data_IF_209086139114
#
_entry.id   IF_209086139114
#
_cell.length_a   1.000
_cell.length_b   1.000
_cell.length_c   1.000
_cell.angle_alpha   90.00
_cell.angle_beta   90.00
_cell.angle_gamma   90.00
#
_symmetry.space_group_name_H-M   'P 1'
#
loop_
_entity.id
_entity.type
_entity.pdbx_description
1 polymer ?
#
# COMPACT_ATOMS: atom_id res chain seq x y z
N UNK A 1 0.86 13.74 2.14
CA UNK A 1 0.81 12.28 1.78
C UNK A 1 0.12 11.61 2.72
N UNK A 2 -0.58 10.69 2.47
CA UNK A 2 -1.17 9.98 2.84
C UNK A 2 -0.34 9.04 3.80
N UNK A 3 -1.00 8.85 4.86
CA UNK A 3 -0.78 7.65 6.18
C UNK A 3 -0.40 6.81 6.28
N UNK A 4 0.24 5.59 5.94
CA UNK A 4 0.41 4.10 5.72
C UNK A 4 1.69 3.26 6.30
N UNK A 5 1.64 2.18 7.17
CA UNK A 5 2.70 1.29 7.10
C UNK A 5 1.60 -0.16 6.99
N UNK A 6 2.62 -0.33 5.76
CA UNK A 6 2.14 -1.72 4.74
C UNK A 6 3.25 -2.48 5.84
N UNK A 7 2.47 -4.10 5.79
CA UNK A 7 3.04 -5.12 6.76
C UNK A 7 2.62 -6.49 5.82
N UNK A 8 3.99 -7.11 5.68
CA UNK A 8 3.40 -8.54 5.35
C UNK A 8 4.29 -9.53 6.51
N UNK A 9 3.40 -10.48 6.54
CA UNK A 9 3.67 -11.64 7.67
C UNK A 9 3.63 -13.06 6.67
N UNK A 10 4.50 -13.34 6.88
CA UNK A 10 5.20 -14.57 6.17
C UNK A 10 4.93 -16.01 6.68
N UNK A 11 4.40 -17.18 6.78
CA UNK A 11 4.20 -18.32 7.19
C UNK A 11 4.55 -19.77 6.13
N UNK A 12 5.01 -20.71 6.52
CA UNK A 12 4.98 -21.76 5.85
C UNK A 12 4.18 -22.26 4.94
N UNK A 13 3.02 -21.83 5.11
CA UNK A 13 1.94 -22.00 3.80
C UNK A 13 0.80 -21.27 4.36
N UNK A 14 0.17 -21.15 3.13
CA UNK A 14 -1.23 -20.20 3.57
C UNK A 14 -2.54 -20.93 4.05
N UNK A 15 -2.01 -21.38 5.37
CA UNK A 15 -2.60 -22.08 6.27
C UNK A 15 -4.55 -22.31 6.39
N UNK A 16 -5.04 -20.42 6.05
CA UNK A 16 -6.39 -20.23 5.87
C UNK A 16 -7.33 -20.49 4.79
N UNK A 17 -6.55 -20.85 3.91
CA UNK A 17 -7.07 -21.90 2.66
C UNK A 17 -7.54 -23.10 3.18
N UNK A 18 -6.91 -23.69 4.07
CA UNK A 18 -7.09 -25.05 4.72
C UNK A 18 -9.34 -24.88 4.90
N UNK A 19 -9.14 -23.59 5.36
CA UNK A 19 -10.66 -23.39 6.22
C UNK A 19 -11.47 -22.87 5.26
N UNK A 20 -11.22 -22.57 4.24
CA UNK A 20 -12.17 -22.17 3.20
C UNK A 20 -12.02 -20.58 3.42
N UNK A 21 -10.86 -19.83 3.34
CA UNK A 21 -10.87 -18.47 3.70
C UNK A 21 -9.85 -18.06 2.61
N UNK A 22 -10.23 -16.73 1.91
CA UNK A 22 -8.93 -15.98 0.88
C UNK A 22 -8.05 -15.21 1.26
N UNK A 23 -8.02 -15.64 2.76
CA UNK A 23 -6.67 -14.21 3.52
C UNK A 23 -6.92 -13.16 2.97
N UNK A 24 -8.48 -12.31 2.68
CA UNK A 24 -9.19 -10.92 2.37
C UNK A 24 -9.48 -10.66 4.05
N UNK A 25 -9.02 -9.78 4.43
CA UNK A 25 -10.51 -9.11 5.83
C UNK A 25 -10.39 -7.71 5.37
N UNK A 26 -11.64 -7.07 5.99
CA UNK A 26 -11.63 -5.97 6.66
C UNK A 26 -12.19 -5.71 7.90
N UNK A 27 -11.61 -4.73 8.72
CA UNK A 27 -11.98 -4.34 10.00
C UNK A 27 -12.46 -3.01 9.88
N UNK A 28 -13.26 -2.93 11.17
CA UNK A 28 -13.51 -2.26 11.88
C UNK A 28 -12.79 -1.12 13.17
N UNK A 29 -12.08 -1.91 13.88
CA UNK A 29 -11.22 -1.96 14.75
C UNK A 29 -10.54 -2.08 14.97
N UNK A 30 -9.25 -2.37 15.27
CA UNK A 30 -7.57 -2.60 15.58
C UNK A 30 -7.10 -2.02 14.89
N UNK A 31 -5.52 -2.63 15.09
CA UNK A 31 -4.35 -1.78 14.12
C UNK A 31 -4.82 -1.68 12.65
N UNK A 32 -5.01 -2.59 12.13
CA UNK A 32 -4.95 -3.04 10.92
C UNK A 32 -6.33 -2.42 10.45
N UNK A 33 -6.64 -2.05 9.17
CA UNK A 33 -8.03 -1.91 8.79
C UNK A 33 -8.20 -2.97 7.70
N UNK A 34 -7.41 -3.08 6.63
CA UNK A 34 -7.75 -4.23 5.72
C UNK A 34 -6.41 -5.25 5.29
N UNK A 35 -6.93 -6.40 4.68
CA UNK A 35 -5.37 -7.12 4.45
C UNK A 35 -6.07 -7.96 3.23
N UNK A 36 -4.77 -8.82 2.64
CA UNK A 36 -5.01 -9.18 1.25
C UNK A 36 -4.03 -10.84 1.65
N UNK A 37 -4.31 -11.75 1.26
CA UNK A 37 -3.64 -13.25 0.87
C UNK A 37 -2.52 -12.45 -0.26
N UNK A 38 -1.39 -12.14 -0.39
CA UNK A 38 -0.25 -12.01 -1.18
C UNK A 38 0.86 -13.11 -1.39
N UNK A 39 0.38 -14.69 -1.42
CA UNK A 39 0.72 -15.64 -1.31
C UNK A 39 0.93 -15.58 -2.74
N UNK A 40 2.46 -16.37 -3.14
CA UNK A 40 3.10 -16.42 -4.24
C UNK A 40 2.33 -17.64 -4.93
N UNK A 41 2.04 -17.62 -6.10
CA UNK A 41 0.89 -18.61 -7.10
C UNK A 41 1.61 -20.03 -6.83
N UNK A 42 3.27 -20.43 -6.65
CA UNK A 42 3.43 -21.27 -6.28
C UNK A 42 2.63 -21.92 -4.86
N UNK A 43 2.47 -21.38 -4.02
CA UNK A 43 1.78 -21.68 -2.97
C UNK A 43 2.70 -22.33 -2.01
N UNK A 44 3.87 -22.17 -2.34
CA UNK A 44 5.09 -22.81 -1.41
C UNK A 44 5.38 -21.52 -0.14
N UNK A 45 4.76 -20.86 0.27
CA UNK A 45 4.43 -19.67 1.00
C UNK A 45 3.08 -19.40 1.61
N UNK A 46 2.54 -19.14 2.50
CA UNK A 46 1.65 -18.64 3.03
C UNK A 46 2.03 -16.60 3.27
N UNK A 47 1.59 -15.90 3.03
CA UNK A 47 1.94 -14.52 2.61
C UNK A 47 0.26 -13.41 3.01
N UNK A 48 0.27 -12.95 4.27
CA UNK A 48 -0.79 -12.21 4.40
C UNK A 48 -0.04 -10.69 4.57
N UNK A 49 -0.92 -10.13 3.94
CA UNK A 49 -0.57 -8.46 3.87
C UNK A 49 -1.63 -7.74 4.65
N UNK A 50 -0.96 -6.65 5.11
CA UNK A 50 -1.82 -5.91 6.15
C UNK A 50 -1.28 -4.30 6.49
N UNK A 51 -2.31 -3.82 6.43
CA UNK A 51 -2.16 -2.01 6.21
C UNK A 51 -3.16 -1.08 7.77
N UNK A 52 -1.95 -0.77 8.28
CA UNK A 52 -2.01 0.60 9.17
C UNK A 52 -2.30 1.45 8.18
N UNK A 53 -3.68 2.22 8.02
CA UNK A 53 -4.00 3.19 7.66
C UNK A 53 -4.63 4.52 8.05
N UNK A 54 -4.23 5.47 7.47
CA UNK A 54 -4.95 7.04 7.91
C UNK A 54 -4.24 7.36 9.63
N UNK A 55 -5.26 7.36 10.20
CA UNK A 55 -5.32 7.68 11.72
C UNK A 55 -4.55 6.92 12.38
N UNK A 56 -4.71 4.83 12.27
CA UNK A 56 -4.16 4.89 12.75
C UNK A 56 -2.63 4.16 12.57
N UNK A 57 -2.26 4.51 11.36
CA UNK A 57 -0.86 4.62 10.76
C UNK A 57 -0.07 5.68 12.05
N UNK A 58 -0.61 6.81 11.56
CA UNK A 58 -0.05 7.84 12.59
C UNK A 58 0.20 7.52 13.99
N UNK A 59 -0.74 6.46 14.61
CA UNK A 59 -0.76 6.62 16.04
C UNK A 59 0.33 5.72 16.29
N UNK A 60 0.25 4.54 15.65
CA UNK A 60 1.13 3.02 15.48
C UNK A 60 2.37 3.24 15.03
N UNK A 61 2.48 4.12 14.13
CA UNK A 61 4.14 4.78 13.70
C UNK A 61 5.00 5.60 14.79
N UNK A 62 4.26 5.50 16.42
CA UNK A 62 4.72 6.01 17.25
C UNK A 62 5.01 5.16 18.16
N UNK A 63 4.70 3.68 17.54
CA UNK A 63 4.87 2.29 18.68
C UNK A 63 6.27 1.59 18.14
N UNK A 64 6.91 0.58 18.86
CA UNK A 64 7.97 0.38 18.63
C UNK A 64 7.62 -0.76 17.09
N UNK A 65 8.38 -1.58 16.68
CA UNK A 65 8.04 -2.41 15.31
C UNK A 65 7.47 -3.68 16.22
N UNK A 66 7.92 -3.94 17.27
CA UNK A 66 7.92 -4.47 18.19
C UNK A 66 6.10 -5.21 19.02
N UNK A 67 5.89 -3.96 19.13
CA UNK A 67 4.15 -3.38 19.68
C UNK A 67 3.53 -3.60 18.03
N UNK A 68 3.96 -2.84 17.14
CA UNK A 68 3.18 -3.31 15.68
C UNK A 68 3.08 -4.93 15.19
N UNK A 69 3.84 -5.26 15.55
CA UNK A 69 3.92 -6.66 15.17
C UNK A 69 3.09 -7.53 15.87
N UNK A 70 3.30 -7.49 17.37
CA UNK A 70 2.00 -7.78 18.66
C UNK A 70 0.72 -7.64 17.85
N UNK A 71 0.48 -6.15 18.08
CA UNK A 71 -0.85 -5.96 17.72
C UNK A 71 -1.47 -6.32 16.11
N UNK A 72 -0.36 -6.67 15.75
CA UNK A 72 -1.36 -7.36 14.09
C UNK A 72 -1.28 -8.54 14.35
N UNK A 73 -0.32 -9.41 14.78
CA UNK A 73 -0.50 -10.89 14.52
C UNK A 73 -1.91 -11.11 15.89
N UNK A 74 -2.06 -10.23 16.61
CA UNK A 74 -3.55 -10.51 17.62
C UNK A 74 -4.61 -10.11 16.80
N UNK A 75 -4.65 -9.01 16.20
CA UNK A 75 -5.67 -8.94 15.08
C UNK A 75 -6.05 -10.29 13.97
N UNK A 76 -4.63 -10.71 13.55
CA UNK A 76 -4.92 -11.58 12.87
C UNK A 76 -5.41 -13.10 12.90
N UNK A 77 -4.89 -13.43 14.79
CA UNK A 77 -5.12 -14.36 15.12
C UNK A 77 -6.64 -14.21 14.78
N UNK A 78 -7.86 -13.10 15.19
CA UNK A 78 -8.94 -12.79 15.36
C UNK A 78 -9.71 -13.75 14.20
N UNK A 79 -9.17 -13.30 12.78
CA UNK A 79 -9.77 -13.59 11.81
C UNK A 79 -9.27 -15.06 11.19
N UNK A 80 -8.03 -15.85 11.31
CA UNK A 80 -7.41 -16.58 10.93
C UNK A 80 -7.17 -17.94 11.71
N UNK A 81 -6.99 -17.39 13.37
CA UNK A 81 -7.15 -18.74 14.02
C UNK A 81 -5.52 -18.52 14.72
N UNK A 82 -5.19 -19.25 15.48
CA UNK A 82 -3.86 -19.50 16.34
C UNK A 82 -2.29 -19.78 15.44
N UNK A 83 -2.81 -20.19 14.34
CA UNK A 83 -1.75 -20.16 13.54
C UNK A 83 -1.09 -18.88 13.19
N UNK A 84 -1.94 -17.80 13.25
CA UNK A 84 -1.86 -17.00 12.70
C UNK A 84 -0.74 -15.71 13.93
N UNK A 85 -0.33 -16.61 14.86
CA UNK A 85 0.55 -16.05 15.81
C UNK A 85 2.05 -16.76 15.67
N UNK A 86 2.20 -17.45 14.66
CA UNK A 86 3.51 -18.46 14.32
C UNK A 86 4.22 -17.90 12.81
N UNK A 87 4.69 -16.37 12.79
CA UNK A 87 5.05 -16.43 11.45
C UNK A 87 6.23 -17.17 11.37
N UNK A 88 6.68 -17.16 9.97
CA UNK A 88 8.29 -17.72 9.36
C UNK A 88 8.96 -15.88 9.53
N UNK A 89 8.30 -14.96 9.49
CA UNK A 89 8.99 -13.73 9.29
C UNK A 89 7.68 -12.88 9.54
N UNK A 90 7.92 -11.44 10.07
CA UNK A 90 6.87 -10.14 9.92
C UNK A 90 8.16 -9.51 9.40
N UNK A 91 7.61 -8.73 8.00
CA UNK A 91 8.28 -7.23 7.24
C UNK A 91 7.18 -5.79 7.52
N UNK A 92 7.87 -5.04 7.92
CA UNK A 92 6.94 -3.88 7.42
C UNK A 92 7.83 -2.54 6.57
N UNK A 93 7.04 -1.46 6.15
CA UNK A 93 7.59 -0.40 5.59
C UNK A 93 6.71 0.57 6.17
N UNK A 94 6.86 1.24 7.07
CA UNK A 94 6.32 2.49 7.70
C UNK A 94 7.08 3.86 6.49
N UNK A 95 6.26 3.57 5.16
CA UNK A 95 6.12 5.09 4.65
C UNK A 95 6.38 6.56 5.09
N UNK A 96 5.44 6.44 6.20
CA UNK A 96 5.59 8.22 6.85
C UNK A 96 7.36 8.66 7.15
N UNK A 97 7.93 7.80 7.62
CA UNK A 97 9.30 7.21 8.09
C UNK A 97 9.86 7.94 6.82
N UNK A 98 9.87 7.51 5.71
CA UNK A 98 10.65 7.45 4.18
C UNK A 98 11.02 9.01 4.12
N UNK A 99 12.25 9.39 3.92
CA UNK A 99 12.86 10.31 4.07
C UNK A 99 12.66 11.36 2.75
N UNK A 100 12.55 10.45 1.46
CA UNK A 100 11.92 10.73 -0.05
C UNK A 100 10.26 11.12 -0.18
N UNK A 101 9.31 9.91 -0.09
CA UNK A 101 8.70 10.23 -0.39
C UNK A 101 6.68 10.57 0.90
N UNK A 102 7.99 10.56 2.61
CA UNK A 102 6.68 11.53 3.43
C UNK A 102 5.13 10.15 3.53
N UNK A 103 5.36 9.66 2.92
CA UNK A 103 3.56 8.81 3.12
C UNK A 103 3.51 8.13 2.08
N UNK A 104 2.48 7.37 1.58
CA UNK A 104 1.41 6.98 0.41
C UNK A 104 0.16 6.41 0.85
N UNK A 105 -0.12 6.36 -0.43
CA UNK A 105 0.33 5.90 -1.33
C UNK A 105 0.21 7.19 -2.36
N UNK A 106 -0.60 8.12 -2.54
CA UNK A 106 -1.10 9.28 -2.73
C UNK A 106 -0.73 10.82 -1.97
N UNK A 107 -1.05 11.92 -2.21
CA UNK A 107 -1.23 13.10 -1.82
C UNK A 107 -2.11 13.35 -1.97
N UNK A 108 -3.22 13.52 -0.57
CA UNK A 108 -4.13 14.03 -0.54
C UNK A 108 -4.66 14.93 -0.98
N UNK A 109 -5.78 15.51 -1.51
CA UNK A 109 -6.13 16.40 -2.31
C UNK A 109 -7.69 16.80 -1.54
N UNK A 110 -7.82 18.42 -1.56
CA UNK A 110 -9.36 18.80 -1.16
C UNK A 110 -10.04 18.70 -2.15
N UNK A 111 -11.21 18.51 -1.34
CA UNK A 111 -12.33 18.98 -2.78
C UNK A 111 -12.49 20.23 -3.45
N UNK A 112 -12.36 19.44 -5.23
CA UNK A 112 -12.44 20.74 -5.97
C UNK A 112 -11.04 21.28 -6.71
N UNK A 113 -10.12 20.94 -5.78
CA UNK A 113 -8.51 20.90 -6.53
C UNK A 113 -8.00 20.46 -7.87
N UNK A 114 -8.51 18.99 -8.08
CA UNK A 114 -8.35 18.02 -9.10
C UNK A 114 -8.93 19.00 -10.00
N UNK A 115 -10.09 19.61 -9.81
CA UNK A 115 -11.36 19.81 -10.81
C UNK A 115 -10.05 20.97 -11.39
N UNK A 116 -9.88 22.04 -10.54
CA UNK A 116 -8.81 23.02 -10.76
C UNK A 116 -7.72 23.11 -11.88
N UNK A 117 -7.17 22.07 -10.92
CA UNK A 117 -5.45 22.39 -10.98
C UNK A 117 -5.05 20.54 -11.90
N UNK A 118 -5.94 20.03 -11.93
CA UNK A 118 -5.67 18.84 -12.29
C UNK A 118 -4.68 18.49 -13.66
N UNK A 119 -5.25 19.56 -14.57
CA UNK A 119 -4.46 19.86 -15.81
C UNK A 119 -2.88 20.11 -15.90
N UNK A 120 -2.60 20.81 -14.87
CA UNK A 120 -1.30 21.26 -14.57
C UNK A 120 -0.51 20.45 -14.23
N UNK A 121 -0.89 19.34 -13.60
CA UNK A 121 -0.29 18.12 -13.06
C UNK A 121 0.36 17.25 -14.22
N UNK A 122 0.08 17.36 -15.69
CA UNK A 122 0.41 17.07 -17.10
C UNK A 122 0.95 18.22 -17.64
N UNK A 123 0.96 18.93 -17.39
CA UNK A 123 1.34 20.43 -18.48
C UNK A 123 2.90 20.91 -18.60
N UNK A 124 3.55 20.15 -19.60
CA UNK A 124 4.68 20.61 -19.68
C UNK A 124 4.98 21.97 -19.26
N UNK A 125 6.43 22.08 -18.04
CA UNK A 125 7.03 23.31 -17.96
C UNK A 125 8.09 23.87 -18.78
N UNK A 126 8.10 24.58 -19.64
CA UNK A 126 9.16 24.70 -20.47
C UNK A 126 9.90 23.02 -21.05
N UNK A 127 11.15 22.82 -20.62
CA UNK A 127 11.84 21.45 -20.88
C UNK A 127 11.21 20.42 -19.66
N UNK A 128 11.06 20.79 -18.96
CA UNK A 128 10.47 20.25 -18.03
C UNK A 128 9.01 19.23 -18.14
N UNK A 129 9.39 17.66 -18.11
CA UNK A 129 8.31 17.00 -18.25
C UNK A 129 7.79 16.12 -17.30
N UNK A 130 6.49 15.90 -16.84
CA UNK A 130 5.88 14.94 -15.79
C UNK A 130 5.44 13.78 -16.10
N UNK A 131 6.23 12.55 -15.24
CA UNK A 131 5.78 11.38 -15.26
C UNK A 131 5.29 10.52 -13.99
N UNK A 132 4.22 9.41 -13.82
CA UNK A 132 4.23 9.48 -12.49
C UNK A 132 2.92 8.82 -12.24
N UNK A 133 2.48 8.01 -11.73
CA UNK A 133 1.01 7.22 -12.27
C UNK A 133 -0.10 8.87 -11.63
N UNK A 134 0.65 9.87 -11.05
CA UNK A 134 -0.48 10.77 -10.37
C UNK A 134 -0.95 11.52 -11.87
N UNK A 135 -0.05 12.01 -12.76
CA UNK A 135 -0.11 12.41 -14.08
C UNK A 135 -0.77 11.52 -14.70
N UNK A 136 -1.22 10.15 -15.19
CA UNK A 136 -1.94 9.44 -15.79
C UNK A 136 -3.32 9.63 -16.06
N UNK A 137 -3.45 10.19 -17.63
CA UNK A 137 -5.20 9.86 -18.00
C UNK A 137 -6.05 8.93 -18.06
N UNK A 138 -5.59 7.46 -17.00
CA UNK A 138 -6.30 6.41 -17.06
C UNK A 138 -5.49 5.22 -16.46
N UNK A 139 -5.67 4.74 -14.87
CA UNK A 139 -5.30 4.37 -14.20
C UNK A 139 -4.43 4.97 -13.07
N UNK A 140 -5.04 6.17 -12.51
CA UNK A 140 -4.38 6.71 -12.07
C UNK A 140 -4.19 6.30 -10.66
N UNK A 141 -2.83 6.12 -9.78
CA UNK A 141 -2.87 5.14 -8.81
C UNK A 141 -2.62 3.56 -8.96
N UNK A 142 -2.62 3.11 -10.30
CA UNK A 142 -1.30 1.73 -10.13
C UNK A 142 -0.68 2.04 -11.18
N UNK A 143 0.27 0.89 -11.49
CA UNK A 143 1.28 0.68 -11.90
C UNK A 143 1.59 1.05 -13.52
N UNK A 144 -0.19 0.00 -14.18
CA UNK A 144 -0.21 0.97 -15.93
C UNK A 144 -0.30 2.04 -16.17
N UNK A 145 -1.01 2.88 -14.84
CA UNK A 145 -1.00 4.51 -15.36
C UNK A 145 0.37 4.82 -15.52
N UNK A 146 1.48 4.43 -13.98
CA UNK A 146 2.52 4.94 -14.35
C UNK A 146 3.56 4.45 -15.70
N UNK A 147 3.71 3.31 -16.16
CA UNK A 147 3.59 3.23 -17.47
C UNK A 147 3.22 3.55 -18.48
N UNK A 148 1.87 4.27 -18.70
CA UNK A 148 1.39 4.99 -19.76
C UNK A 148 1.99 6.33 -19.53
N UNK A 149 1.72 7.10 -18.21
CA UNK A 149 2.46 8.30 -18.24
C UNK A 149 3.77 8.23 -18.72
N UNK A 150 4.81 7.49 -18.62
CA UNK A 150 5.93 7.32 -19.05
C UNK A 150 6.37 7.35 -20.78
N UNK A 151 5.35 6.84 -20.76
CA UNK A 151 5.44 6.64 -23.09
C UNK A 151 4.95 7.59 -23.20
N UNK A 152 3.73 8.44 -22.37
CA UNK A 152 3.49 9.83 -23.03
C UNK A 152 4.94 11.18 -22.39
N UNK A 153 5.10 11.09 -21.52
CA UNK A 153 6.44 11.99 -21.46
C UNK A 153 7.44 11.74 -22.20
N UNK A 154 8.27 10.80 -22.79
CA UNK A 154 8.59 10.11 -23.86
C UNK A 154 8.22 10.69 -25.07
N UNK A 155 7.53 10.15 -25.98
CA UNK A 155 6.64 10.88 -27.48
C UNK A 155 6.72 12.39 -26.83
N UNK A 156 6.09 13.26 -25.74
CA UNK A 156 6.32 14.73 -25.50
C UNK A 156 8.20 15.52 -26.04
N UNK A 157 8.87 14.47 -24.96
CA UNK A 157 10.33 14.77 -25.13
C UNK A 157 10.79 14.79 -26.76
N UNK A 158 10.40 14.01 -27.29
CA UNK A 158 11.25 13.30 -28.61
C UNK A 158 10.05 13.80 -29.48
N UNK A 159 8.80 14.93 -29.18
CA UNK A 159 8.47 15.76 -30.73
C UNK A 159 7.55 15.08 -31.05
N UNK A 160 6.83 14.01 -30.53
CA UNK A 160 6.21 12.50 -31.29
C UNK A 160 4.42 12.75 -31.31
#
# INVERSE_FOLDING_TARGET
MGSIIKVNVEYENPFWRSDGLTGQFVADTGPVRFGFDNSPASGNAGVLNAFFAGEEARVWGLRTEAEREEAVLGQLETFFGSDARSPVQYLESDWQAEPWTRGAYEGFTAPGVLVSYGPSLRAPLGRIHWAGTETAEQWAGYMDGAVRSGLRAADEVLGA
#
